data_IF_964513280978
#
_entry.id   IF_964513280978
#
_cell.length_a   1.000
_cell.length_b   1.000
_cell.length_c   1.000
_cell.angle_alpha   90.00
_cell.angle_beta   90.00
_cell.angle_gamma   90.00
#
_symmetry.space_group_name_H-M   'P 1'
#
loop_
_entity.id
_entity.type
_entity.pdbx_description
1 polymer ?
#
# COMPACT_ATOMS: atom_id res chain seq x y z
N UNK A 1 24.70 -35.13 61.15
CA UNK A 1 23.07 -35.79 60.18
C UNK A 1 22.57 -34.65 59.66
N UNK A 2 22.62 -34.76 58.19
CA UNK A 2 21.88 -33.47 57.64
C UNK A 2 21.28 -32.22 57.57
N UNK A 3 21.69 -31.18 57.59
CA UNK A 3 21.14 -29.76 57.72
C UNK A 3 20.90 -29.36 56.58
N UNK A 4 20.13 -29.68 55.08
CA UNK A 4 19.59 -29.04 53.81
C UNK A 4 19.37 -27.54 54.17
N UNK A 5 19.94 -26.86 54.02
CA UNK A 5 19.64 -25.26 53.54
C UNK A 5 19.99 -24.81 52.30
N UNK A 6 18.77 -24.56 51.55
CA UNK A 6 19.06 -24.02 49.80
C UNK A 6 19.24 -23.21 49.91
N UNK A 7 20.68 -22.82 49.50
CA UNK A 7 20.89 -21.45 48.44
C UNK A 7 20.20 -21.01 47.48
N UNK A 8 19.52 -20.03 47.79
CA UNK A 8 18.66 -19.24 47.04
C UNK A 8 20.08 -18.24 46.43
N UNK A 9 20.89 -18.47 45.54
CA UNK A 9 21.46 -17.07 44.95
C UNK A 9 20.39 -16.06 43.86
N UNK A 10 20.58 -15.73 44.96
CA UNK A 10 19.45 -13.53 44.29
C UNK A 10 20.04 -12.94 43.18
N UNK A 11 20.26 -13.91 42.11
CA UNK A 11 21.14 -12.74 41.24
C UNK A 11 20.54 -11.46 41.07
N UNK A 12 21.05 -10.47 41.49
CA UNK A 12 20.16 -9.08 40.77
C UNK A 12 21.24 -9.03 39.67
N UNK A 13 20.43 -9.26 38.69
CA UNK A 13 21.12 -8.47 37.32
C UNK A 13 20.17 -7.51 37.56
N UNK A 14 21.37 -6.75 37.91
CA UNK A 14 21.60 -5.21 37.25
C UNK A 14 21.27 -5.51 35.42
N UNK A 15 20.37 -4.95 35.01
CA UNK A 15 20.54 -4.65 33.75
C UNK A 15 21.16 -3.52 33.45
N UNK A 16 22.18 -3.09 33.51
CA UNK A 16 23.08 -1.98 33.25
C UNK A 16 22.53 -1.91 32.05
N UNK A 17 21.18 -1.35 31.24
CA UNK A 17 21.33 -0.56 30.50
C UNK A 17 21.96 0.12 30.02
N UNK A 18 23.41 0.35 29.56
CA UNK A 18 23.47 1.61 29.25
C UNK A 18 22.41 2.19 28.37
N UNK A 19 21.81 3.45 28.77
CA UNK A 19 21.67 4.50 27.92
C UNK A 19 23.09 5.13 27.52
N UNK A 20 23.17 4.97 26.18
CA UNK A 20 23.66 6.23 25.15
C UNK A 20 22.97 6.69 25.51
N UNK A 21 22.67 8.37 26.81
CA UNK A 21 21.53 8.80 26.36
C UNK A 21 22.17 10.20 25.46
N UNK A 22 21.93 9.79 24.10
CA UNK A 22 21.55 10.99 23.46
C UNK A 22 20.54 11.88 23.81
N UNK A 23 20.60 13.32 24.64
CA UNK A 23 19.82 13.80 24.67
C UNK A 23 18.46 14.49 23.80
N UNK A 24 17.79 15.04 24.68
CA UNK A 24 17.02 15.86 24.05
C UNK A 24 16.81 15.70 22.63
N UNK A 25 15.61 15.17 21.80
CA UNK A 25 15.28 15.85 20.23
C UNK A 25 14.94 17.11 20.64
N UNK A 26 15.80 17.49 19.93
CA UNK A 26 15.28 19.20 19.70
C UNK A 26 14.52 19.67 17.94
N UNK A 27 13.50 20.76 17.99
CA UNK A 27 12.96 20.78 16.10
C UNK A 27 13.66 22.19 16.31
N UNK A 28 14.17 22.53 14.99
CA UNK A 28 14.43 24.10 14.54
C UNK A 28 14.08 23.99 12.52
N UNK A 29 13.76 24.90 12.44
CA UNK A 29 13.72 25.41 10.89
C UNK A 29 14.91 24.94 10.27
N UNK A 30 15.13 23.64 10.11
CA UNK A 30 17.00 23.13 9.28
C UNK A 30 16.09 22.88 7.71
N UNK A 31 15.19 22.87 7.04
CA UNK A 31 14.36 22.52 5.85
C UNK A 31 13.86 24.05 5.23
N UNK A 32 14.35 24.28 4.31
CA UNK A 32 14.24 25.60 2.99
C UNK A 32 12.80 25.16 2.68
N UNK A 33 12.88 24.17 1.68
CA UNK A 33 11.42 23.45 1.08
C UNK A 33 11.91 21.65 0.33
N UNK A 34 10.77 21.15 0.32
CA UNK A 34 11.32 20.13 -0.39
C UNK A 34 10.78 20.07 -1.64
N UNK A 35 11.45 18.40 -2.84
CA UNK A 35 11.39 18.64 -4.05
C UNK A 35 11.46 17.03 -4.51
N UNK A 36 11.21 16.88 -5.86
CA UNK A 36 11.55 15.40 -6.17
C UNK A 36 10.25 14.49 -5.23
N UNK A 37 9.53 14.83 -4.82
CA UNK A 37 8.50 13.93 -4.02
C UNK A 37 8.20 12.94 -4.68
N UNK A 38 8.19 11.46 -4.65
CA UNK A 38 7.86 10.23 -4.74
C UNK A 38 7.29 8.83 -3.98
N UNK A 39 6.09 8.29 -3.74
CA UNK A 39 6.21 7.10 -3.48
C UNK A 39 5.26 6.63 -4.50
N UNK A 40 6.56 5.19 -4.36
CA UNK A 40 5.38 4.32 -5.90
C UNK A 40 5.54 2.64 -5.12
N UNK A 41 4.22 2.27 -5.59
CA UNK A 41 4.60 0.72 -5.35
C UNK A 41 4.96 0.26 -6.14
N UNK A 42 5.73 -0.91 -5.83
CA UNK A 42 6.76 -2.10 -6.58
C UNK A 42 5.63 -2.96 -6.65
N UNK A 43 5.81 -3.81 -8.64
CA UNK A 43 4.98 -4.78 -8.79
C UNK A 43 6.02 -5.88 -8.44
N UNK A 44 6.48 -6.20 -7.25
CA UNK A 44 7.91 -7.17 -6.27
C UNK A 44 7.01 -8.29 -6.06
N UNK A 45 7.57 -9.21 -5.29
CA UNK A 45 6.92 -10.44 -4.39
C UNK A 45 6.25 -9.70 -2.54
N UNK A 46 7.07 -9.08 -2.54
CA UNK A 46 6.35 -8.03 -1.14
C UNK A 46 5.63 -7.14 -1.39
N UNK A 47 4.98 -6.63 -2.79
CA UNK A 47 4.67 -5.34 -2.79
C UNK A 47 4.70 -4.04 -2.73
N UNK A 48 6.46 -3.89 -2.43
CA UNK A 48 7.27 -2.98 -1.89
C UNK A 48 6.82 -1.45 -2.00
N UNK A 49 7.04 -0.54 -0.60
CA UNK A 49 6.60 0.43 -1.39
C UNK A 49 8.28 1.61 -1.58
N UNK A 50 8.22 1.81 -2.63
CA UNK A 50 9.73 2.60 -2.54
C UNK A 50 9.45 4.25 -2.70
N UNK A 51 10.15 5.00 -1.94
CA UNK A 51 9.69 6.35 -1.44
C UNK A 51 11.01 7.34 -1.57
N UNK A 52 10.85 8.26 -1.92
CA UNK A 52 12.24 9.66 -2.45
C UNK A 52 11.85 10.92 -2.20
N UNK A 53 12.55 11.46 -1.92
CA UNK A 53 12.69 13.16 -1.99
C UNK A 53 13.70 14.24 -1.49
N UNK A 54 13.76 14.69 -2.20
CA UNK A 54 15.00 15.90 -2.28
C UNK A 54 14.32 16.94 -0.88
N UNK A 55 15.35 16.70 0.22
CA UNK A 55 15.24 18.11 1.21
C UNK A 55 16.39 19.40 0.76
N UNK A 56 15.98 20.47 0.79
CA UNK A 56 16.76 21.85 0.79
C UNK A 56 16.77 22.25 1.74
N UNK A 57 17.96 22.63 2.24
CA UNK A 57 18.63 22.81 3.30
C UNK A 57 18.64 24.30 3.98
N UNK A 58 18.48 24.91 4.52
CA UNK A 58 18.53 26.32 4.73
C UNK A 58 20.02 26.58 4.59
N UNK A 59 20.20 27.89 4.68
CA UNK A 59 21.85 28.44 3.58
C UNK A 59 22.53 28.36 4.72
N UNK A 60 23.93 28.40 4.54
CA UNK A 60 24.74 28.48 6.13
C UNK A 60 24.96 27.55 7.20
N UNK A 61 23.44 26.65 7.62
CA UNK A 61 23.83 25.92 8.52
C UNK A 61 25.30 25.22 8.71
N UNK A 62 26.46 24.84 7.65
CA UNK A 62 27.40 24.48 8.24
C UNK A 62 28.80 25.51 8.34
N UNK A 63 27.95 26.56 8.41
CA UNK A 63 29.10 27.95 8.23
C UNK A 63 29.48 28.51 10.15
N UNK A 64 30.91 28.62 10.21
CA UNK A 64 31.29 28.90 11.56
C UNK A 64 30.77 30.46 11.89
N UNK A 65 30.48 31.47 11.03
CA UNK A 65 29.75 32.60 11.32
C UNK A 65 28.37 32.40 11.42
N UNK A 66 27.49 31.06 11.53
CA UNK A 66 26.56 31.05 10.66
C UNK A 66 25.40 32.23 11.72
N UNK A 67 23.93 32.64 11.21
CA UNK A 67 23.07 33.22 11.88
C UNK A 67 22.04 31.93 13.03
N UNK A 68 22.48 30.72 12.52
CA UNK A 68 22.14 29.93 13.49
C UNK A 68 22.42 29.64 14.92
N UNK A 69 23.76 29.82 14.91
CA UNK A 69 24.12 29.53 16.03
C UNK A 69 23.26 30.07 17.36
N UNK A 70 23.30 31.30 17.07
CA UNK A 70 22.26 31.87 18.44
C UNK A 70 21.20 31.37 18.97
N UNK A 71 20.20 30.86 17.74
CA UNK A 71 18.95 30.44 17.63
C UNK A 71 19.42 28.91 18.62
N UNK A 72 20.00 28.36 17.98
CA UNK A 72 20.37 26.92 18.42
C UNK A 72 20.95 27.20 20.16
N UNK A 73 21.27 27.89 20.89
CA UNK A 73 22.49 28.47 22.19
C UNK A 73 20.90 28.59 22.87
N UNK A 74 19.94 28.99 22.21
CA UNK A 74 18.59 29.37 22.92
C UNK A 74 17.38 28.24 22.91
N UNK A 75 18.07 27.33 22.26
CA UNK A 75 16.68 26.20 22.05
C UNK A 75 17.44 24.73 23.05
N UNK A 76 19.02 25.00 23.47
CA UNK A 76 19.26 24.55 24.51
C UNK A 76 19.43 24.68 25.78
N UNK A 77 19.24 25.94 25.61
CA UNK A 77 19.79 26.67 27.02
C UNK A 77 20.99 26.23 27.44
N UNK A 78 21.91 26.82 26.64
CA UNK A 78 23.19 26.89 26.92
C UNK A 78 23.66 28.04 27.66
N UNK A 79 24.70 27.46 28.38
CA UNK A 79 25.63 28.71 28.83
C UNK A 79 26.33 30.22 27.58
N UNK A 80 26.50 31.23 27.54
CA UNK A 80 27.57 32.52 26.91
C UNK A 80 28.72 31.33 27.03
N UNK A 81 29.44 30.54 26.44
CA UNK A 81 30.97 30.09 25.96
C UNK A 81 31.02 28.63 25.56
N UNK A 82 29.79 27.93 25.63
CA UNK A 82 29.92 26.88 24.38
C UNK A 82 30.04 26.64 23.61
N UNK A 83 31.10 25.80 22.82
CA UNK A 83 31.07 26.03 20.99
C UNK A 83 29.72 25.10 20.65
N UNK A 84 28.83 25.60 19.63
CA UNK A 84 27.82 25.11 19.18
C UNK A 84 28.23 25.06 18.30
N UNK A 85 27.98 23.82 17.18
CA UNK A 85 28.62 23.27 15.79
C UNK A 85 27.62 21.95 15.66
N UNK A 86 27.15 22.27 14.08
CA UNK A 86 26.60 21.55 13.56
C UNK A 86 27.48 20.49 12.91
N UNK A 87 27.44 19.02 12.79
CA UNK A 87 28.31 18.28 12.40
C UNK A 87 27.79 17.83 10.62
N UNK A 88 29.15 18.31 10.13
CA UNK A 88 28.93 18.58 8.41
C UNK A 88 29.25 16.65 8.01
N UNK A 89 29.58 15.71 8.59
CA UNK A 89 29.70 14.80 8.67
C UNK A 89 28.19 13.76 9.21
N UNK A 90 27.55 14.03 9.94
CA UNK A 90 26.11 13.65 10.02
C UNK A 90 24.82 14.05 9.68
N UNK A 91 24.08 12.97 9.53
CA UNK A 91 22.60 13.57 9.49
C UNK A 91 21.71 13.00 9.88
N UNK A 92 20.87 12.91 10.29
CA UNK A 92 19.54 12.28 10.78
C UNK A 92 17.80 12.58 9.72
N UNK A 93 17.73 11.03 9.98
CA UNK A 93 16.28 10.70 9.31
C UNK A 93 15.62 10.42 10.40
N UNK A 94 14.06 11.30 10.34
CA UNK A 94 13.14 10.42 11.29
C UNK A 94 11.69 9.85 10.52
N UNK A 95 11.32 9.12 10.23
CA UNK A 95 10.12 8.41 9.39
C UNK A 95 9.07 8.31 10.42
N UNK A 96 7.75 8.96 9.76
CA UNK A 96 6.79 8.36 10.77
C UNK A 96 5.87 7.96 9.91
N UNK A 97 5.15 6.69 10.32
CA UNK A 97 4.06 6.14 9.80
C UNK A 97 2.84 5.98 10.36
N UNK A 98 1.46 6.21 9.97
CA UNK A 98 0.24 6.24 10.09
C UNK A 98 -0.77 4.73 9.78
N UNK A 99 -1.40 4.60 10.53
CA UNK A 99 -2.82 3.73 10.59
C UNK A 99 -4.00 4.14 9.90
N UNK A 100 -4.41 3.28 9.28
CA UNK A 100 -6.18 4.19 8.26
C UNK A 100 -7.00 4.66 9.59
N UNK A 101 -6.81 5.04 10.69
CA UNK A 101 -7.49 5.60 11.73
C UNK A 101 -6.82 7.61 11.96
N UNK A 102 -5.83 7.26 10.90
CA UNK A 102 -4.90 8.46 11.47
C UNK A 102 -3.87 8.41 12.92
N UNK A 103 -4.12 7.24 13.46
CA UNK A 103 -3.15 7.01 14.70
C UNK A 103 -1.39 6.40 14.10
N UNK A 104 -0.68 7.22 15.21
CA UNK A 104 0.55 6.63 14.50
C UNK A 104 1.03 4.95 14.53
N UNK A 105 1.47 4.13 13.86
CA UNK A 105 1.91 3.35 13.26
C UNK A 105 3.47 3.09 13.87
N UNK A 106 3.10 2.38 14.93
CA UNK A 106 4.55 1.97 16.15
C UNK A 106 5.67 0.79 15.39
N UNK A 107 4.66 -0.21 14.94
CA UNK A 107 5.41 -1.50 14.54
C UNK A 107 6.42 -1.85 13.90
N UNK A 108 6.54 -0.05 12.94
CA UNK A 108 7.54 -0.67 12.05
C UNK A 108 8.67 -0.01 12.69
N UNK A 109 9.57 -1.23 11.91
CA UNK A 109 10.86 -0.95 12.97
C UNK A 109 11.92 -0.57 11.71
N UNK A 110 13.45 -0.78 11.82
CA UNK A 110 14.09 -0.13 10.60
C UNK A 110 14.70 -1.24 9.97
N UNK A 111 14.54 -2.68 10.35
CA UNK A 111 14.26 -4.23 9.80
C UNK A 111 13.64 -4.07 8.54
N UNK A 112 12.01 -3.37 8.97
CA UNK A 112 11.38 -3.05 7.88
C UNK A 112 11.81 -1.76 6.56
N UNK A 113 12.81 -1.60 6.86
CA UNK A 113 13.33 -0.55 6.18
C UNK A 113 14.83 -1.49 5.03
N UNK A 114 14.63 -1.36 3.82
CA UNK A 114 15.33 -1.60 3.02
C UNK A 114 15.62 -0.44 2.16
N UNK A 115 17.08 -0.17 1.22
CA UNK A 115 18.24 0.37 0.32
C UNK A 115 17.99 1.45 0.86
N UNK A 116 17.58 2.24 2.07
CA UNK A 116 17.73 3.26 2.58
C UNK A 116 19.33 3.92 2.61
N UNK A 117 18.94 5.42 1.69
CA UNK A 117 20.25 6.31 1.81
C UNK A 117 19.97 7.65 2.03
N UNK A 118 20.56 8.45 1.99
CA UNK A 118 21.00 9.66 2.08
C UNK A 118 22.10 10.26 1.32
N UNK A 119 21.85 11.43 0.10
CA UNK A 119 22.65 10.83 -0.77
C UNK A 119 24.09 10.11 -0.86
N UNK A 120 23.33 9.00 -1.23
CA UNK A 120 24.00 7.90 -1.76
C UNK A 120 24.55 7.22 -0.55
N UNK A 121 24.63 7.90 1.05
CA UNK A 121 25.27 7.34 2.19
C UNK A 121 24.42 6.36 2.81
N UNK A 122 24.59 5.02 3.39
CA UNK A 122 23.87 3.84 3.99
C UNK A 122 23.77 4.35 5.45
N UNK A 123 22.96 4.17 6.10
CA UNK A 123 22.60 4.49 7.66
C UNK A 123 23.31 3.60 8.18
N UNK A 124 23.79 3.89 9.67
CA UNK A 124 24.86 3.21 10.68
C UNK A 124 23.29 2.12 11.68
N UNK A 125 24.29 0.99 11.33
CA UNK A 125 23.21 -0.16 11.43
C UNK A 125 22.95 -0.08 13.44
N UNK A 126 23.11 1.27 14.08
CA UNK A 126 23.16 1.56 15.73
C UNK A 126 21.82 0.73 16.43
N UNK A 127 20.90 0.95 15.44
CA UNK A 127 19.42 0.84 15.81
C UNK A 127 18.47 0.23 15.39
N UNK A 128 17.39 0.31 15.82
CA UNK A 128 15.52 0.14 15.28
C UNK A 128 14.80 0.96 15.26
N UNK A 129 15.20 2.22 15.82
CA UNK A 129 14.67 3.43 16.01
C UNK A 129 14.52 4.41 14.56
N UNK A 130 13.45 4.28 14.15
CA UNK A 130 12.78 4.91 12.75
C UNK A 130 13.15 6.37 12.94
N UNK A 131 12.64 7.17 14.13
CA UNK A 131 12.76 8.78 14.14
C UNK A 131 14.05 8.74 14.70
N UNK A 132 15.05 8.49 14.40
CA UNK A 132 16.35 8.96 14.55
C UNK A 132 17.34 8.03 13.78
N UNK A 133 17.05 7.66 12.81
CA UNK A 133 18.06 7.05 12.03
C UNK A 133 19.07 7.84 11.60
N UNK A 134 20.48 7.79 11.90
CA UNK A 134 21.52 8.51 12.14
C UNK A 134 22.91 7.72 9.99
N UNK A 135 22.83 9.13 9.93
CA UNK A 135 24.19 8.31 8.84
C UNK A 135 25.58 9.64 8.95
N UNK A 136 26.25 8.48 8.78
CA UNK A 136 27.72 9.33 9.15
C UNK A 136 28.41 8.86 7.67
N UNK A 137 29.25 10.28 7.50
CA UNK A 137 30.09 9.95 5.95
C UNK A 137 31.30 10.71 6.54
N UNK A 138 32.26 9.93 6.81
CA UNK A 138 33.81 10.63 6.93
C UNK A 138 34.40 11.54 5.59
N UNK A 139 32.94 12.14 4.86
CA UNK A 139 33.34 12.87 3.59
C UNK A 139 32.50 13.33 3.52
N UNK A 140 32.60 15.29 2.86
CA UNK A 140 32.20 15.98 3.04
C UNK A 140 30.55 15.94 1.43
N UNK A 141 29.97 14.29 1.52
CA UNK A 141 28.30 14.20 1.17
C UNK A 141 27.32 14.76 2.36
N UNK A 142 27.17 14.94 3.12
CA UNK A 142 26.74 15.43 4.10
C UNK A 142 26.96 16.78 4.39
N UNK A 143 27.97 17.97 4.30
CA UNK A 143 28.34 19.06 3.88
C UNK A 143 27.87 19.74 2.77
N UNK A 144 26.00 19.49 2.32
CA UNK A 144 25.39 20.37 0.93
C UNK A 144 24.56 20.84 1.41
N UNK A 145 24.31 21.10 0.28
CA UNK A 145 22.50 22.25 0.32
C UNK A 145 21.35 21.43 0.17
N UNK A 146 21.62 20.31 -0.28
CA UNK A 146 20.45 19.47 -0.18
C UNK A 146 20.83 17.84 0.54
N UNK A 147 19.87 17.41 0.73
CA UNK A 147 19.45 15.78 1.05
C UNK A 147 18.77 14.98 0.39
N UNK A 148 19.14 14.23 -0.99
CA UNK A 148 18.48 13.25 -1.51
C UNK A 148 18.26 11.64 -0.52
N UNK A 149 17.09 11.78 -0.40
CA UNK A 149 16.65 10.47 0.24
C UNK A 149 16.14 9.75 -0.13
N UNK A 150 16.29 8.16 -0.21
CA UNK A 150 15.51 7.04 -0.67
C UNK A 150 15.62 6.10 -0.11
N UNK A 151 14.33 4.65 0.10
CA UNK A 151 14.30 3.95 1.02
C UNK A 151 13.07 2.86 0.47
N UNK A 152 12.95 1.76 0.66
CA UNK A 152 11.86 0.63 0.38
C UNK A 152 11.22 0.06 1.40
N UNK A 153 9.78 0.46 2.02
CA UNK A 153 9.38 -0.04 2.86
C UNK A 153 8.47 -1.57 2.30
N UNK A 154 8.79 -2.63 3.11
CA UNK A 154 7.78 -3.56 2.88
C UNK A 154 6.02 -3.13 2.64
N UNK A 155 5.29 -3.72 2.21
CA UNK A 155 3.64 -3.59 1.81
C UNK A 155 3.13 -4.50 3.02
N UNK A 156 3.65 -5.15 3.64
CA UNK A 156 2.97 -6.04 4.26
C UNK A 156 2.69 -5.13 5.80
N UNK A 157 3.30 -4.15 5.89
CA UNK A 157 3.63 -3.18 7.17
C UNK A 157 2.42 -2.15 6.87
N UNK A 158 1.96 -1.78 5.56
CA UNK A 158 1.27 -0.52 5.59
C UNK A 158 -0.02 -0.32 4.31
N UNK A 159 -1.32 -1.12 5.52
CA UNK A 159 -2.31 -1.03 4.85
C UNK A 159 -2.89 0.17 4.25
N UNK A 160 -3.19 1.31 4.68
CA UNK A 160 -2.88 2.65 3.78
C UNK A 160 -1.87 3.18 4.10
N UNK A 161 -0.86 3.60 3.01
CA UNK A 161 0.12 4.15 2.64
C UNK A 161 0.25 5.96 2.98
N UNK A 162 0.12 6.09 4.28
CA UNK A 162 0.90 7.42 4.86
C UNK A 162 1.68 7.48 5.69
N UNK A 163 3.05 8.38 5.12
CA UNK A 163 4.04 8.77 5.17
C UNK A 163 4.36 9.96 5.30
N UNK A 164 4.89 10.49 6.29
CA UNK A 164 5.90 11.86 7.14
C UNK A 164 7.38 11.40 7.29
N UNK A 165 8.17 12.24 6.25
CA UNK A 165 9.05 12.60 6.78
C UNK A 165 10.01 13.77 6.81
N UNK A 166 11.05 13.64 8.01
CA UNK A 166 11.67 14.91 8.40
C UNK A 166 13.13 14.39 8.61
N UNK A 167 14.10 15.62 8.11
CA UNK A 167 15.87 15.11 7.97
C UNK A 167 16.48 16.01 9.07
N UNK A 168 17.51 15.84 9.81
CA UNK A 168 18.03 16.67 10.90
C UNK A 168 19.12 16.55 10.30
N UNK A 169 20.60 16.79 11.75
CA UNK A 169 21.93 16.58 11.99
C UNK A 169 21.85 16.74 13.76
N UNK A 170 23.29 16.41 13.77
CA UNK A 170 23.82 16.19 15.09
C UNK A 170 24.21 17.64 15.46
N UNK A 171 24.02 17.87 16.63
CA UNK A 171 24.56 19.23 17.42
C UNK A 171 25.52 19.00 18.05
N UNK A 172 27.02 19.22 18.13
CA UNK A 172 28.11 19.24 19.00
C UNK A 172 28.39 19.97 19.93
N UNK A 173 27.96 20.21 21.66
CA UNK A 173 28.10 21.07 22.02
C UNK A 173 29.36 20.48 22.98
N UNK A 174 30.62 21.15 23.24
CA UNK A 174 31.75 20.47 24.15
C UNK A 174 32.08 18.71 23.77
N UNK A 175 30.96 17.96 24.62
CA UNK A 175 31.35 16.81 24.41
C UNK A 175 30.33 16.19 24.27
N UNK A 176 29.23 17.11 24.08
CA UNK A 176 27.74 16.18 23.63
C UNK A 176 27.13 16.34 22.65
N UNK A 177 26.10 15.13 22.71
CA UNK A 177 25.47 15.24 21.38
C UNK A 177 24.02 15.59 21.34
N UNK A 178 23.36 16.19 20.35
CA UNK A 178 22.30 16.91 20.44
C UNK A 178 21.34 16.51 18.95
N UNK A 179 20.56 16.08 18.94
CA UNK A 179 19.42 15.16 17.76
C UNK A 179 18.96 16.60 17.61
N UNK A 180 18.95 17.33 16.30
CA UNK A 180 18.80 18.90 15.55
C UNK A 180 17.59 18.04 14.36
N UNK A 181 15.99 17.96 14.45
CA UNK A 181 15.33 17.46 13.63
C UNK A 181 14.48 18.85 12.96
N UNK A 182 14.45 18.59 11.48
CA UNK A 182 13.68 19.58 10.77
C UNK A 182 12.23 19.75 11.94
N UNK A 183 11.33 20.89 12.14
CA UNK A 183 10.45 21.95 11.92
C UNK A 183 9.14 21.29 11.10
N UNK A 184 10.08 21.18 10.04
CA UNK A 184 9.15 20.73 8.93
C UNK A 184 9.94 20.06 8.16
N UNK A 185 8.67 18.70 8.12
CA UNK A 185 8.70 17.61 7.63
C UNK A 185 7.81 17.69 6.14
N UNK A 186 7.59 16.85 5.07
CA UNK A 186 7.04 16.06 3.86
C UNK A 186 5.99 15.00 4.45
N UNK A 187 5.08 14.49 3.12
CA UNK A 187 4.45 14.21 3.08
C UNK A 187 4.21 14.03 1.37
N UNK A 188 3.71 13.15 0.71
CA UNK A 188 3.23 12.69 -0.75
C UNK A 188 2.39 13.00 -1.05
N UNK A 189 1.15 13.48 -0.52
CA UNK A 189 -0.04 14.07 -0.80
C UNK A 189 -0.43 12.58 -1.18
N UNK A 190 -2.12 12.61 -2.07
CA UNK A 190 -2.64 11.82 -2.14
C UNK A 190 -2.67 11.08 -3.92
N UNK A 191 -1.82 11.75 -4.90
CA UNK A 191 -1.35 11.34 -5.84
C UNK A 191 0.00 10.47 -5.48
N UNK A 192 0.80 10.81 -4.29
CA UNK A 192 2.22 10.10 -4.24
C UNK A 192 3.98 11.05 -4.75
N UNK A 193 2.92 12.20 -5.66
CA UNK A 193 4.15 12.67 -6.46
C UNK A 193 4.02 14.39 -6.04
N UNK A 194 3.60 14.48 -4.94
CA UNK A 194 3.31 15.94 -4.29
C UNK A 194 4.35 16.36 -3.30
N UNK A 195 4.99 17.30 -2.99
CA UNK A 195 5.47 17.63 -1.62
C UNK A 195 4.92 18.55 -0.98
N UNK A 196 3.71 17.66 0.05
CA UNK A 196 2.92 18.01 1.04
C UNK A 196 3.85 18.72 2.50
N UNK A 197 3.45 19.30 3.03
CA UNK A 197 3.87 19.69 4.08
C UNK A 197 3.82 19.35 5.83
N UNK A 198 3.92 18.41 6.37
CA UNK A 198 4.16 17.12 7.22
C UNK A 198 4.81 18.33 8.62
N UNK A 199 4.15 17.75 9.80
CA UNK A 199 4.67 18.59 11.32
C UNK A 199 4.74 17.36 12.08
N UNK A 200 6.28 16.94 12.04
CA UNK A 200 6.91 15.89 12.85
C UNK A 200 6.57 15.83 14.12
N UNK A 201 5.99 17.17 14.43
CA UNK A 201 5.63 17.65 16.03
C UNK A 201 4.52 17.17 16.62
N UNK A 202 3.59 16.92 15.56
CA UNK A 202 2.57 16.31 15.82
C UNK A 202 2.00 15.47 15.43
N UNK A 203 1.44 15.01 16.08
CA UNK A 203 0.49 13.15 15.89
C UNK A 203 -0.75 13.37 14.91
N UNK A 204 -0.55 14.25 13.95
CA UNK A 204 -1.58 14.08 12.99
C UNK A 204 -0.83 13.69 11.36
N UNK A 205 -1.82 13.07 10.69
CA UNK A 205 -1.54 11.97 9.88
C UNK A 205 -1.42 12.96 8.50
N UNK A 206 -0.54 12.60 7.61
CA UNK A 206 -0.96 13.32 6.10
C UNK A 206 -1.86 12.15 5.63
N UNK A 207 -2.28 12.75 4.56
CA UNK A 207 -3.07 12.53 3.34
C UNK A 207 -2.67 11.38 3.05
N UNK A 208 -3.29 10.43 2.80
CA UNK A 208 -3.39 8.85 2.79
C UNK A 208 -2.78 8.80 0.59
N UNK A 209 -1.73 7.96 0.32
CA UNK A 209 -1.88 8.20 -0.85
C UNK A 209 -3.05 7.07 -1.85
N UNK A 210 -3.52 7.49 -2.80
CA UNK A 210 -4.96 6.82 -3.32
C UNK A 210 -4.07 6.09 -4.45
N UNK A 211 -4.39 4.70 -4.82
CA UNK A 211 -3.77 3.86 -5.40
C UNK A 211 -4.86 3.23 -5.95
N UNK A 212 -4.51 3.30 -7.60
CA UNK A 212 -5.96 3.16 -8.19
C UNK A 212 -5.71 1.23 -8.66
N UNK A 213 -6.59 0.31 -8.13
CA UNK A 213 -6.49 -1.00 -7.83
C UNK A 213 -6.39 -1.61 -9.92
N UNK A 214 -5.02 -2.31 -9.77
CA UNK A 214 -4.40 -3.34 -11.27
C UNK A 214 -5.46 -3.92 -11.01
N UNK A 215 -6.45 -4.12 -11.88
CA UNK A 215 -7.22 -5.67 -11.98
C UNK A 215 -6.60 -6.66 -13.15
N UNK A 216 -6.43 -7.81 -12.47
CA UNK A 216 -6.22 -9.01 -13.29
C UNK A 216 -7.38 -10.24 -13.20
N UNK A 217 -7.69 -10.43 -13.99
CA UNK A 217 -9.23 -11.06 -14.14
C UNK A 217 -8.33 -12.80 -14.68
N UNK A 218 -8.69 -13.92 -13.47
CA UNK A 218 -8.54 -15.19 -13.93
C UNK A 218 -8.92 -15.61 -15.26
N UNK A 219 -8.23 -15.52 -16.23
CA UNK A 219 -8.99 -16.37 -17.56
C UNK A 219 -9.45 -17.67 -17.16
N UNK A 220 -10.89 -18.06 -17.31
CA UNK A 220 -11.16 -19.18 -17.42
C UNK A 220 -12.49 -19.37 -18.61
N UNK A 221 -12.30 -21.11 -19.38
CA UNK A 221 -12.91 -21.16 -19.98
C UNK A 221 -13.63 -22.28 -19.27
N UNK A 222 -15.49 -21.56 -19.57
CA UNK A 222 -16.49 -22.05 -19.00
C UNK A 222 -16.61 -23.31 -19.58
N UNK A 223 -16.39 -24.56 -19.46
CA UNK A 223 -16.81 -25.46 -20.51
C UNK A 223 -18.18 -26.11 -19.58
N UNK A 224 -19.45 -25.76 -20.22
CA UNK A 224 -20.68 -26.51 -19.80
C UNK A 224 -20.15 -28.46 -19.87
N UNK A 225 -21.05 -29.20 -19.05
CA UNK A 225 -21.35 -30.31 -19.40
C UNK A 225 -22.25 -30.47 -20.44
N UNK A 226 -22.22 -31.69 -21.36
CA UNK A 226 -23.27 -31.70 -22.23
C UNK A 226 -24.52 -31.86 -21.82
N UNK A 227 -25.26 -31.45 -22.93
CA UNK A 227 -26.62 -31.37 -22.63
C UNK A 227 -27.35 -31.91 -23.70
N UNK A 228 -28.62 -32.69 -22.95
CA UNK A 228 -29.52 -33.11 -23.76
C UNK A 228 -30.28 -32.20 -24.20
N UNK A 229 -30.81 -32.45 -25.96
CA UNK A 229 -31.57 -32.00 -26.72
C UNK A 229 -32.70 -31.61 -26.41
N UNK A 230 -33.45 -32.32 -26.28
CA UNK A 230 -34.75 -33.20 -25.58
C UNK A 230 -35.13 -32.08 -24.48
N UNK A 231 -34.43 -32.38 -23.44
CA UNK A 231 -34.67 -31.76 -21.90
C UNK A 231 -34.17 -30.26 -22.12
N UNK A 232 -33.69 -29.67 -23.06
CA UNK A 232 -33.58 -28.55 -23.40
C UNK A 232 -34.63 -27.40 -23.87
N UNK A 233 -35.01 -28.39 -24.98
CA UNK A 233 -36.23 -28.11 -25.50
C UNK A 233 -37.79 -27.74 -24.55
N UNK A 234 -38.07 -28.74 -23.62
CA UNK A 234 -39.04 -29.07 -22.88
C UNK A 234 -38.83 -28.07 -21.55
N UNK A 235 -37.37 -27.30 -21.06
CA UNK A 235 -37.64 -26.41 -20.02
C UNK A 235 -37.38 -25.03 -20.76
N UNK A 236 -36.95 -25.19 -22.39
CA UNK A 236 -37.72 -23.91 -22.74
C UNK A 236 -38.77 -23.29 -22.85
N UNK A 237 -39.64 -24.66 -23.45
CA UNK A 237 -41.16 -24.31 -23.51
C UNK A 237 -42.05 -23.49 -22.28
N UNK A 238 -41.48 -24.24 -20.93
CA UNK A 238 -41.67 -24.07 -19.62
C UNK A 238 -41.17 -22.48 -19.76
N UNK A 239 -40.15 -21.57 -19.98
CA UNK A 239 -40.40 -20.47 -19.46
C UNK A 239 -39.19 -20.56 -18.37
N UNK A 240 -38.63 -21.60 -18.12
CA UNK A 240 -37.21 -21.34 -16.82
C UNK A 240 -36.10 -21.48 -17.12
N UNK A 241 -35.86 -21.93 -18.83
CA UNK A 241 -34.62 -22.47 -18.91
C UNK A 241 -33.79 -23.80 -18.19
N UNK A 242 -33.17 -24.24 -18.89
CA UNK A 242 -32.17 -25.39 -18.50
C UNK A 242 -30.93 -24.78 -17.50
N UNK A 243 -31.06 -25.04 -16.58
CA UNK A 243 -29.51 -24.80 -15.61
C UNK A 243 -28.63 -25.84 -16.01
N UNK A 244 -27.46 -25.21 -16.60
CA UNK A 244 -26.46 -26.63 -16.90
C UNK A 244 -25.37 -26.31 -16.40
N UNK A 245 -24.59 -27.28 -15.61
CA UNK A 245 -23.42 -27.46 -14.86
C UNK A 245 -22.07 -27.09 -15.67
N UNK A 246 -21.29 -26.39 -14.96
CA UNK A 246 -19.88 -26.56 -15.25
C UNK A 246 -19.12 -27.95 -15.48
N UNK A 247 -18.03 -28.29 -15.93
CA UNK A 247 -17.28 -29.62 -16.03
C UNK A 247 -16.57 -29.30 -14.61
N UNK A 248 -16.03 -28.23 -14.01
CA UNK A 248 -15.57 -27.78 -13.39
C UNK A 248 -16.10 -26.66 -12.53
N UNK A 249 -16.97 -26.09 -11.40
CA UNK A 249 -17.06 -25.14 -10.80
C UNK A 249 -15.81 -24.39 -10.03
N UNK A 250 -15.27 -25.20 -8.94
CA UNK A 250 -14.68 -24.50 -8.31
C UNK A 250 -13.45 -24.00 -8.89
N UNK A 251 -12.53 -24.64 -10.00
CA UNK A 251 -11.51 -24.34 -10.91
C UNK A 251 -12.12 -23.25 -11.93
N UNK A 252 -13.26 -22.42 -12.45
CA UNK A 252 -13.64 -21.79 -13.32
C UNK A 252 -14.76 -20.50 -12.75
N UNK A 253 -13.93 -20.06 -11.12
CA UNK A 253 -14.65 -19.40 -10.62
C UNK A 253 -14.13 -17.68 -11.30
N UNK A 254 -14.99 -16.87 -11.47
CA UNK A 254 -15.39 -15.36 -12.20
C UNK A 254 -14.18 -14.70 -11.06
N UNK A 255 -13.06 -14.73 -11.07
CA UNK A 255 -11.85 -13.78 -10.37
C UNK A 255 -11.38 -12.25 -10.37
N UNK A 256 -11.30 -11.19 -9.85
CA UNK A 256 -11.25 -10.39 -9.49
C UNK A 256 -10.07 -10.19 -8.65
N UNK A 257 -8.78 -9.89 -9.17
CA UNK A 257 -7.08 -9.81 -8.60
C UNK A 257 -7.07 -8.24 -8.53
N UNK A 258 -6.50 -7.64 -7.37
CA UNK A 258 -6.77 -6.63 -7.12
C UNK A 258 -5.18 -6.25 -6.16
N UNK A 259 -4.91 -5.26 -5.90
CA UNK A 259 -4.14 -5.03 -5.06
C UNK A 259 -4.91 -4.14 -3.51
N UNK A 260 -5.16 -4.49 -2.53
CA UNK A 260 -6.27 -3.46 -1.48
C UNK A 260 -5.01 -2.24 -0.82
N UNK A 261 -3.60 -2.59 -1.10
CA UNK A 261 -3.15 -1.79 -0.16
C UNK A 261 -3.55 0.21 -0.88
N UNK A 262 -3.65 1.23 -0.26
CA UNK A 262 -4.14 2.37 -0.71
C UNK A 262 -5.04 2.24 -1.55
N UNK A 263 -6.14 1.57 -1.59
CA UNK A 263 -7.06 1.52 -2.23
C UNK A 263 -8.26 2.49 -1.55
N UNK A 264 -9.18 3.56 -2.27
CA UNK A 264 -10.30 4.10 -1.03
C UNK A 264 -11.17 3.07 -1.51
N UNK A 265 -12.34 3.34 -0.39
CA UNK A 265 -13.62 2.26 -0.34
C UNK A 265 -14.45 2.90 -1.47
N UNK A 266 -14.35 2.76 -2.59
CA UNK A 266 -15.15 2.96 -3.92
C UNK A 266 -15.67 2.31 -4.47
N UNK A 267 -17.49 2.65 -5.02
CA UNK A 267 -18.46 1.64 -5.58
C UNK A 267 -17.49 1.34 -7.00
N UNK A 268 -17.52 -0.17 -7.53
CA UNK A 268 -17.23 -0.31 -8.69
C UNK A 268 -18.14 -1.21 -9.45
N UNK A 269 -18.59 -0.55 -10.56
CA UNK A 269 -19.40 -1.43 -11.47
C UNK A 269 -18.81 -2.37 -12.29
N UNK A 270 -19.22 -3.15 -12.37
CA UNK A 270 -18.66 -4.42 -13.16
C UNK A 270 -20.23 -4.38 -14.49
N UNK A 271 -19.64 -4.75 -15.74
CA UNK A 271 -20.30 -5.13 -16.77
C UNK A 271 -20.03 -6.07 -17.41
N UNK A 272 -20.58 -6.93 -18.23
CA UNK A 272 -20.23 -7.57 -19.55
C UNK A 272 -20.51 -7.54 -20.53
N UNK A 273 -20.36 -7.65 -21.66
CA UNK A 273 -20.56 -7.77 -23.13
C UNK A 273 -20.07 -9.40 -23.98
N UNK A 274 -20.71 -9.73 -24.92
CA UNK A 274 -20.25 -10.68 -25.61
C UNK A 274 -20.02 -10.78 -27.05
N UNK A 275 -19.36 -11.47 -27.88
CA UNK A 275 -19.07 -11.46 -29.23
C UNK A 275 -20.01 -11.64 -30.26
N UNK A 276 -20.99 -12.73 -29.46
CA UNK A 276 -22.05 -13.82 -30.43
C UNK A 276 -23.68 -12.22 -30.34
N UNK A 277 -23.47 -11.26 -29.86
CA UNK A 277 -24.87 -10.19 -29.64
C UNK A 277 -25.31 -11.09 -28.46
N UNK A 278 -26.86 -9.92 -28.37
CA UNK A 278 -27.72 -9.94 -27.33
C UNK A 278 -28.92 -10.66 -28.54
N UNK A 279 -29.83 -11.90 -27.90
CA UNK A 279 -31.12 -12.07 -28.42
C UNK A 279 -31.90 -11.05 -28.80
N UNK A 280 -33.01 -11.33 -29.63
CA UNK A 280 -33.97 -10.25 -29.90
C UNK A 280 -35.08 -9.07 -28.99
N UNK A 281 -35.12 -9.79 -27.39
CA UNK A 281 -35.46 -9.74 -26.81
C UNK A 281 -34.46 -8.57 -26.05
N UNK A 282 -33.06 -8.99 -25.84
CA UNK A 282 -31.96 -8.28 -25.11
C UNK A 282 -31.75 -8.90 -23.83
N UNK A 283 -32.30 -10.26 -23.38
CA UNK A 283 -32.32 -10.54 -22.12
C UNK A 283 -31.82 -11.69 -21.92
N UNK A 284 -30.88 -12.14 -23.06
CA UNK A 284 -30.13 -12.94 -23.46
C UNK A 284 -28.82 -12.59 -23.92
N UNK A 285 -27.56 -13.29 -24.34
CA UNK A 285 -26.41 -13.63 -24.74
C UNK A 285 -26.77 -15.05 -25.32
N UNK A 286 -25.95 -14.61 -26.61
CA UNK A 286 -26.35 -15.90 -27.25
C UNK A 286 -24.90 -17.00 -27.72
N UNK A 287 -24.76 -17.92 -27.56
CA UNK A 287 -24.35 -19.08 -28.34
C UNK A 287 -23.78 -19.34 -29.39
N UNK A 288 -23.27 -20.06 -30.21
CA UNK A 288 -23.40 -20.29 -31.95
C UNK A 288 -22.57 -21.02 -32.47
N UNK A 289 -22.92 -21.95 -33.06
CA UNK A 289 -22.74 -23.53 -34.06
C UNK A 289 -22.82 -22.65 -35.45
N UNK A 290 -22.01 -22.16 -35.99
CA UNK A 290 -22.44 -21.38 -37.26
C UNK A 290 -23.75 -20.93 -37.56
N UNK A 291 -24.62 -20.89 -37.85
CA UNK A 291 -25.99 -20.26 -38.15
C UNK A 291 -26.85 -20.46 -37.22
N UNK A 292 -26.54 -21.67 -36.39
CA UNK A 292 -27.31 -22.40 -35.31
C UNK A 292 -26.88 -21.26 -33.69
N UNK A 293 -27.97 -21.16 -32.90
CA UNK A 293 -28.40 -20.40 -31.39
C UNK A 293 -28.72 -20.93 -30.50
N UNK A 294 -28.46 -21.14 -29.52
CA UNK A 294 -28.62 -21.38 -28.09
C UNK A 294 -28.50 -20.02 -27.38
N UNK A 295 -29.44 -19.05 -26.43
CA UNK A 295 -29.76 -18.41 -25.82
C UNK A 295 -29.20 -18.58 -24.28
N UNK A 296 -28.46 -17.80 -23.52
CA UNK A 296 -28.23 -18.24 -22.65
C UNK A 296 -28.30 -16.47 -21.36
N UNK A 297 -28.21 -17.12 -19.91
CA UNK A 297 -28.01 -16.47 -19.04
C UNK A 297 -26.93 -16.84 -18.35
N UNK A 298 -26.04 -15.54 -17.69
CA UNK A 298 -25.24 -15.80 -16.44
C UNK A 298 -25.32 -15.56 -15.41
N UNK A 299 -25.48 -15.92 -13.88
CA UNK A 299 -25.63 -15.46 -12.74
C UNK A 299 -24.49 -16.06 -11.99
N UNK A 300 -23.61 -14.95 -11.94
CA UNK A 300 -22.57 -15.08 -10.87
C UNK A 300 -22.97 -15.07 -9.40
N UNK A 301 -22.43 -15.48 -8.60
CA UNK A 301 -23.03 -15.42 -6.99
C UNK A 301 -21.59 -15.82 -6.00
N UNK A 302 -22.27 -14.93 -5.25
CA UNK A 302 -20.47 -14.40 -4.60
C UNK A 302 -21.48 -15.19 -3.07
N UNK A 303 -20.69 -15.19 -2.17
CA UNK A 303 -20.79 -15.90 -0.66
C UNK A 303 -20.74 -14.49 0.13
N UNK A 304 -20.41 -13.26 -0.11
CA UNK A 304 -20.10 -12.02 0.47
C UNK A 304 -21.52 -11.11 0.50
N UNK A 305 -22.44 -11.16 -0.22
CA UNK A 305 -23.56 -10.69 -0.67
C UNK A 305 -25.07 -11.50 -1.16
N UNK A 306 -25.94 -11.13 -0.66
CA UNK A 306 -27.35 -11.72 -1.03
C UNK A 306 -27.51 -11.15 -2.09
N UNK A 307 -27.00 -10.33 -2.99
CA UNK A 307 -27.23 -10.25 -4.52
C UNK A 307 -26.24 -10.92 -5.79
N UNK A 308 -27.32 -12.09 -6.34
CA UNK A 308 -26.94 -12.53 -7.41
C UNK A 308 -26.61 -11.30 -8.56
N UNK A 309 -25.19 -11.47 -9.36
CA UNK A 309 -25.13 -10.50 -10.74
C UNK A 309 -25.63 -11.24 -11.79
N UNK A 310 -26.79 -10.69 -12.43
CA UNK A 310 -27.37 -11.03 -13.54
C UNK A 310 -26.84 -10.81 -14.75
N UNK A 311 -26.27 -12.15 -15.84
CA UNK A 311 -25.85 -11.38 -17.08
C UNK A 311 -27.08 -11.55 -18.24
N UNK A 312 -27.42 -10.95 -19.15
CA UNK A 312 -26.86 -9.71 -19.40
C UNK A 312 -28.17 -8.76 -18.45
N UNK A 313 -27.81 -8.55 -17.64
CA UNK A 313 -28.41 -6.64 -16.95
C UNK A 313 -27.09 -5.65 -17.22
N UNK A 314 -27.57 -4.48 -17.25
CA UNK A 314 -26.93 -3.32 -17.42
C UNK A 314 -25.70 -3.23 -16.54
N UNK A 315 -25.20 -3.56 -15.32
CA UNK A 315 -24.60 -3.39 -14.22
C UNK A 315 -24.69 -4.16 -13.31
N UNK A 316 -23.47 -4.86 -12.32
CA UNK A 316 -23.52 -4.77 -11.29
C UNK A 316 -21.95 -3.76 -10.59
N UNK A 317 -22.87 -3.61 -8.64
CA UNK A 317 -22.27 -3.01 -8.41
C UNK A 317 -22.08 -3.24 -6.66
N UNK A 318 -20.46 -3.42 -6.54
CA UNK A 318 -19.53 -3.84 -5.09
C UNK A 318 -18.70 -3.16 -4.90
N UNK A 319 -18.44 -3.07 -3.47
CA UNK A 319 -17.21 -2.50 -3.00
C UNK A 319 -16.00 -2.96 -3.50
N UNK A 320 -14.93 -2.83 -3.58
CA UNK A 320 -13.68 -3.61 -3.40
C UNK A 320 -13.44 -4.17 -1.69
N UNK A 321 -13.28 -5.47 -1.22
CA UNK A 321 -12.86 -5.77 -0.11
C UNK A 321 -11.53 -5.21 0.12
N UNK A 322 -11.16 -4.56 1.52
CA UNK A 322 -9.74 -3.86 1.64
C UNK A 322 -8.94 -4.89 2.11
N UNK A 323 -9.42 -6.18 2.89
CA UNK A 323 -8.46 -7.17 3.36
C UNK A 323 -8.75 -8.31 3.07
N UNK A 324 -8.88 -8.65 1.65
CA UNK A 324 -8.57 -9.44 0.52
C UNK A 324 -7.85 -9.30 -0.64
N UNK A 325 -7.36 -9.88 -1.45
CA UNK A 325 -6.54 -9.64 -2.56
C UNK A 325 -7.01 -9.96 -4.06
N UNK A 326 -8.33 -10.89 -3.27
CA UNK A 326 -9.38 -10.94 -4.84
C UNK A 326 -10.55 -11.31 -4.31
N UNK A 327 -11.65 -10.69 -5.03
CA UNK A 327 -13.20 -11.37 -5.02
C UNK A 327 -13.31 -11.81 -6.10
N UNK A 328 -14.00 -13.36 -5.94
CA UNK A 328 -14.70 -14.23 -6.90
C UNK A 328 -15.87 -14.91 -6.39
N UNK A 329 -17.00 -14.69 -7.95
CA UNK A 329 -18.06 -15.16 -8.20
C UNK A 329 -17.97 -17.01 -8.56
N UNK A 330 -19.16 -17.40 -8.69
CA UNK A 330 -19.61 -18.76 -9.55
C UNK A 330 -20.24 -18.71 -10.28
N UNK A 331 -20.11 -18.66 -11.34
CA UNK A 331 -21.07 -18.92 -12.79
C UNK A 331 -22.51 -19.83 -12.69
N UNK A 332 -23.55 -19.86 -12.97
CA UNK A 332 -24.25 -20.77 -12.57
C UNK A 332 -25.05 -20.18 -14.42
N UNK A 333 -24.89 -21.09 -15.23
CA UNK A 333 -25.36 -20.63 -16.79
C UNK A 333 -27.12 -21.60 -16.90
N UNK A 334 -27.85 -20.90 -17.41
CA UNK A 334 -28.97 -21.24 -17.85
C UNK A 334 -28.96 -20.90 -19.27
N UNK A 335 -29.76 -21.99 -19.83
CA UNK A 335 -29.78 -22.36 -21.60
C UNK A 335 -31.32 -22.07 -21.94
N UNK A 336 -31.26 -21.86 -23.06
CA UNK A 336 -32.85 -21.32 -23.79
C UNK A 336 -32.74 -21.63 -25.24
N UNK A 337 -33.29 -22.87 -25.59
CA UNK A 337 -33.34 -22.76 -27.26
C UNK A 337 -33.84 -22.02 -28.44
N UNK A 338 -33.59 -21.79 -28.91
CA UNK A 338 -33.76 -21.10 -30.08
C UNK A 338 -34.66 -21.86 -31.18
N UNK A 339 -35.12 -21.53 -32.42
CA UNK A 339 -35.66 -22.12 -33.32
C UNK A 339 -34.93 -22.86 -34.13
N UNK A 340 -33.46 -22.29 -33.93
CA UNK A 340 -32.04 -22.49 -34.58
C UNK A 340 -31.41 -23.89 -33.97
N UNK A 341 -31.92 -24.34 -32.69
CA UNK A 341 -31.06 -25.45 -31.97
C UNK A 341 -31.27 -26.47 -32.52
N UNK A 342 -30.08 -27.46 -32.29
CA UNK A 342 -30.11 -28.54 -32.88
C UNK A 342 -28.50 -29.26 -32.13
N UNK A 343 -28.22 -30.55 -32.47
CA UNK A 343 -27.00 -30.52 -32.27
C UNK A 343 -25.91 -30.07 -32.70
N UNK A 344 -24.35 -29.86 -31.87
CA UNK A 344 -23.54 -29.42 -32.35
C UNK A 344 -22.60 -28.68 -31.24
N UNK A 345 -21.84 -27.72 -31.62
CA UNK A 345 -20.68 -27.51 -30.38
C UNK A 345 -20.62 -25.73 -30.46
N UNK A 346 -21.52 -25.23 -29.58
CA UNK A 346 -21.61 -23.50 -29.67
C UNK A 346 -21.01 -23.24 -28.50
N UNK A 347 -20.28 -21.77 -28.81
CA UNK A 347 -19.40 -21.28 -27.88
C UNK A 347 -19.92 -19.57 -28.05
N UNK A 348 -19.06 -18.83 -27.01
CA UNK A 348 -19.39 -17.52 -26.86
C UNK A 348 -18.04 -17.45 -26.46
N UNK A 349 -18.17 -15.46 -26.30
CA UNK A 349 -16.83 -15.10 -25.24
C UNK A 349 -17.26 -13.51 -24.75
N UNK A 350 -16.97 -13.89 -23.50
CA UNK A 350 -17.83 -12.72 -22.61
C UNK A 350 -16.24 -11.73 -22.29
N UNK A 351 -16.72 -10.66 -22.36
CA UNK A 351 -15.72 -9.50 -22.24
C UNK A 351 -16.29 -8.62 -20.26
N UNK A 352 -15.30 -8.36 -19.29
CA UNK A 352 -15.57 -7.74 -18.70
C UNK A 352 -14.45 -6.58 -18.39
N UNK A 353 -15.88 -5.41 -17.84
CA UNK A 353 -15.32 -4.21 -17.67
C UNK A 353 -15.68 -4.01 -16.38
N UNK A 354 -14.70 -3.55 -15.38
CA UNK A 354 -14.85 -2.81 -14.53
C UNK A 354 -14.50 -1.16 -13.93
N UNK A 355 -15.22 -0.67 -13.49
CA UNK A 355 -15.04 0.62 -13.72
C UNK A 355 -15.49 1.24 -11.84
N UNK A 356 -14.16 2.45 -11.52
CA UNK A 356 -14.43 2.67 -10.48
C UNK A 356 -16.10 3.70 -10.35
N UNK A 357 -16.82 3.53 -9.91
CA UNK A 357 -17.58 5.26 -9.51
C UNK A 357 -17.69 6.34 -8.28
N UNK A 358 -17.26 7.48 -9.09
CA UNK A 358 -16.69 8.29 -8.43
C UNK A 358 -17.45 8.95 -6.81
#
# INVERSE_FOLDING_TARGET
>A
MNVKTKIYFMGLLLLIIQPIAMANTYFYPYIKSYSNCSITILDDEDNSVEVSFRAHLVDDLFSDKSSHIEPWEQLINSSNGESITLSPDHAILSLHFYKADGSPELNITLNAISELSLNGVSHNNSGNNIQEITFNSGANALKNTYYDVSFKVSSNTLPPIRIGATVGGVLNIDQQQHSLLSSKGVSFGSTGKQCENFEPQTAAAPEAIKVDPKFRLSSAIWKLKSVDLDLLLDNTENGSGLNVPLDNSEANRFCIHYQPMGVKRVIHRIQANNLNGLSKDRNHFQLKDKEKVINYQVILRTEYSSSDFFLPEDYYLTYLDKDVKKMCWTPKIQLFSTETTDKGSYSDTLNFTIMPLA
#
